data_IF_479691093858
#
_entry.id   IF_479691093858
#
_cell.length_a   1.000
_cell.length_b   1.000
_cell.length_c   1.000
_cell.angle_alpha   90.00
_cell.angle_beta   90.00
_cell.angle_gamma   90.00
#
_symmetry.space_group_name_H-M   'P 1'
#
loop_
_entity.id
_entity.type
_entity.pdbx_description
1 polymer ?
#
# COMPACT_ATOMS: atom_id res chain seq x y z
N UNK A 1 -11.46 21.20 7.21
CA UNK A 1 -10.68 21.53 6.45
C UNK A 1 -10.33 22.13 5.25
N UNK A 2 -9.67 23.32 4.73
CA UNK A 2 -9.80 23.61 3.23
C UNK A 2 -9.24 22.78 2.33
N UNK A 3 -9.67 23.03 1.53
CA UNK A 3 -9.12 21.86 0.73
C UNK A 3 -8.98 22.67 -0.85
N UNK A 4 -7.91 22.04 -1.89
CA UNK A 4 -7.61 22.65 -2.88
C UNK A 4 -8.60 23.31 -3.92
N UNK A 5 -9.73 23.00 -3.70
CA UNK A 5 -10.96 23.96 -4.33
C UNK A 5 -11.63 24.64 -3.32
N UNK A 6 -11.72 24.97 -2.05
CA UNK A 6 -12.13 25.39 -1.44
C UNK A 6 -11.24 26.09 -0.53
N UNK A 7 -10.87 27.57 -0.56
CA UNK A 7 -10.41 28.77 0.41
C UNK A 7 -10.94 29.39 1.38
N UNK A 8 -12.38 28.38 1.96
CA UNK A 8 -13.54 28.78 3.40
C UNK A 8 -12.31 28.92 4.46
N UNK A 9 -12.20 30.69 5.42
CA UNK A 9 -12.15 30.33 6.15
C UNK A 9 -12.69 30.06 7.05
N UNK A 10 -12.52 29.20 8.73
CA UNK A 10 -13.01 29.01 9.60
C UNK A 10 -14.10 29.74 9.99
N UNK A 11 -15.08 29.51 9.93
CA UNK A 11 -16.00 30.20 10.45
C UNK A 11 -16.15 30.28 12.17
N UNK A 12 -15.81 31.07 12.53
CA UNK A 12 -15.83 31.69 14.00
C UNK A 12 -16.70 32.59 14.81
N UNK A 13 -18.13 32.04 13.94
CA UNK A 13 -19.12 32.79 13.83
C UNK A 13 -19.89 32.21 15.59
N UNK A 14 -20.15 32.70 16.85
CA UNK A 14 -20.41 32.56 18.20
C UNK A 14 -22.02 31.51 17.74
N UNK A 15 -23.09 32.21 16.92
CA UNK A 15 -24.15 31.40 15.96
C UNK A 15 -24.14 30.57 15.34
N UNK A 16 -23.22 29.69 14.96
CA UNK A 16 -22.66 28.70 14.30
C UNK A 16 -22.23 27.74 15.38
N UNK A 17 -21.59 27.88 16.21
CA UNK A 17 -20.91 27.68 17.36
C UNK A 17 -22.13 27.16 18.40
N UNK A 18 -23.97 27.69 18.03
CA UNK A 18 -24.70 27.39 18.72
C UNK A 18 -25.39 26.28 18.51
N UNK A 19 -25.62 26.56 17.14
CA UNK A 19 -25.77 25.32 16.31
C UNK A 19 -25.72 24.07 16.46
N UNK A 20 -24.20 24.16 16.16
CA UNK A 20 -22.60 22.69 16.43
C UNK A 20 -23.34 22.48 17.75
N UNK A 21 -23.30 23.22 18.79
CA UNK A 21 -23.50 22.57 20.10
C UNK A 21 -25.06 22.05 20.32
N UNK A 22 -26.02 22.22 20.00
CA UNK A 22 -27.08 22.08 19.52
C UNK A 22 -27.69 20.72 18.96
N UNK A 23 -26.97 20.76 17.75
CA UNK A 23 -26.62 19.44 16.85
C UNK A 23 -26.22 18.16 17.30
N UNK A 24 -24.70 18.70 18.34
CA UNK A 24 -23.68 17.84 19.14
C UNK A 24 -24.60 16.82 20.10
N UNK A 25 -25.52 17.44 20.68
CA UNK A 25 -26.33 17.44 21.99
C UNK A 25 -27.61 16.65 21.41
N UNK A 26 -28.01 16.93 19.99
CA UNK A 26 -29.09 16.01 20.03
C UNK A 26 -28.56 14.56 19.78
N UNK A 27 -27.29 14.60 18.70
CA UNK A 27 -26.63 13.31 18.77
C UNK A 27 -26.51 12.30 19.69
N UNK A 28 -25.99 12.99 20.85
CA UNK A 28 -25.93 12.51 22.24
C UNK A 28 -27.42 11.77 22.35
N UNK A 29 -28.47 12.60 22.68
CA UNK A 29 -29.68 12.18 22.69
C UNK A 29 -30.09 10.56 22.03
N UNK A 30 -29.96 11.36 20.86
CA UNK A 30 -30.36 9.92 19.72
C UNK A 30 -29.87 8.91 20.07
N UNK A 31 -28.83 9.10 20.25
CA UNK A 31 -27.52 7.65 20.60
C UNK A 31 -27.84 7.04 21.76
N UNK A 32 -28.24 8.18 23.13
CA UNK A 32 -29.20 7.12 23.99
C UNK A 32 -30.46 7.13 24.14
N UNK A 33 -30.98 7.25 23.43
CA UNK A 33 -32.00 6.65 22.98
C UNK A 33 -31.81 4.96 22.00
N UNK A 34 -31.41 5.08 21.31
CA UNK A 34 -30.89 4.05 20.36
C UNK A 34 -30.14 3.03 21.55
N UNK A 35 -29.29 3.10 22.30
CA UNK A 35 -29.01 2.58 23.46
C UNK A 35 -29.51 1.63 24.33
N UNK A 36 -30.39 2.70 24.83
CA UNK A 36 -32.06 2.12 25.56
C UNK A 36 -32.89 1.29 24.59
N UNK A 37 -32.67 1.04 23.24
CA UNK A 37 -33.54 0.22 22.32
C UNK A 37 -33.15 -1.14 22.32
N UNK A 38 -31.66 -1.02 22.01
CA UNK A 38 -30.83 -2.03 21.51
C UNK A 38 -30.65 -3.15 22.24
N UNK A 39 -30.35 -3.89 22.24
CA UNK A 39 -30.04 -5.17 22.90
C UNK A 39 -28.61 -5.26 23.54
N UNK A 40 -27.86 -5.06 24.84
CA UNK A 40 -26.60 -5.73 25.01
C UNK A 40 -25.89 -6.97 24.56
N UNK A 41 -24.35 -6.76 23.81
CA UNK A 41 -24.08 -7.90 23.62
C UNK A 41 -23.46 -8.97 24.34
N UNK A 42 -23.84 -10.12 23.95
CA UNK A 42 -23.67 -11.43 24.70
C UNK A 42 -22.19 -11.60 24.83
N UNK A 43 -22.41 -11.99 26.75
CA UNK A 43 -21.26 -11.64 27.26
C UNK A 43 -19.68 -12.31 26.60
N UNK A 44 -19.46 -13.17 25.64
CA UNK A 44 -18.78 -13.69 25.17
C UNK A 44 -18.46 -12.80 23.81
N UNK A 45 -19.04 -12.24 23.33
CA UNK A 45 -18.99 -11.44 22.28
C UNK A 45 -18.29 -9.84 22.91
N UNK A 46 -18.73 -9.29 23.92
CA UNK A 46 -18.52 -8.51 24.66
C UNK A 46 -16.73 -8.03 25.06
N UNK A 47 -16.18 -9.94 25.81
CA UNK A 47 -15.32 -9.96 25.95
C UNK A 47 -14.08 -10.02 24.88
N UNK A 48 -14.54 -10.46 23.83
CA UNK A 48 -13.94 -10.23 22.21
C UNK A 48 -13.70 -9.07 21.49
N UNK A 49 -15.03 -8.13 21.80
CA UNK A 49 -14.74 -6.58 21.90
C UNK A 49 -14.07 -5.81 22.22
N UNK A 50 -13.99 -6.03 23.74
CA UNK A 50 -13.00 -5.13 24.86
C UNK A 50 -11.68 -6.15 24.79
N UNK A 51 -11.04 -6.87 24.13
CA UNK A 51 -9.99 -7.80 23.78
C UNK A 51 -9.25 -6.94 22.05
N UNK A 52 -10.30 -6.47 21.64
CA UNK A 52 -9.84 -5.90 20.24
C UNK A 52 -9.57 -4.47 20.50
N UNK A 53 -10.23 -3.79 21.66
CA UNK A 53 -10.38 -2.70 21.49
C UNK A 53 -8.91 -2.58 22.36
N UNK A 54 -8.25 -3.54 23.15
CA UNK A 54 -6.88 -3.38 23.75
C UNK A 54 -6.00 -3.70 22.78
N UNK A 55 -5.88 -4.69 21.78
CA UNK A 55 -4.82 -4.77 20.55
C UNK A 55 -5.16 -3.34 19.60
N UNK A 56 -5.97 -2.96 19.39
CA UNK A 56 -6.44 -1.44 18.58
C UNK A 56 -5.54 -0.09 19.42
N UNK A 57 -5.90 -0.14 20.90
CA UNK A 57 -5.20 0.94 21.59
C UNK A 57 -3.60 0.52 21.76
N UNK A 58 -3.10 -0.70 21.78
CA UNK A 58 -1.61 -1.26 21.71
C UNK A 58 -1.30 -0.72 20.81
N UNK A 59 -2.08 -0.72 19.43
CA UNK A 59 -1.12 -0.64 18.25
C UNK A 59 -0.27 -2.00 17.72
N UNK A 60 0.38 -1.91 16.45
CA UNK A 60 1.05 -3.06 15.75
C UNK A 60 3.00 -1.88 15.78
N UNK A 61 4.01 -2.37 16.42
CA UNK A 61 5.04 -1.59 16.24
C UNK A 61 5.22 -1.79 14.53
N UNK A 62 5.98 -0.67 13.99
CA UNK A 62 6.43 -0.83 12.65
C UNK A 62 7.68 0.00 12.51
N UNK A 63 8.96 -0.36 12.18
CA UNK A 63 10.50 -0.32 11.82
C UNK A 63 9.89 0.86 10.70
N UNK A 64 9.73 2.47 11.01
CA UNK A 64 9.86 3.27 10.35
C UNK A 64 11.17 3.39 9.24
N UNK A 65 12.40 3.09 9.87
CA UNK A 65 13.35 3.40 9.46
C UNK A 65 13.86 2.07 8.25
N UNK A 66 13.31 1.00 8.23
CA UNK A 66 13.38 -0.29 7.48
C UNK A 66 12.25 0.52 6.37
N UNK A 67 10.94 0.77 6.38
CA UNK A 67 10.12 1.23 5.26
C UNK A 67 10.74 1.97 5.03
N UNK A 68 11.60 3.33 5.78
CA UNK A 68 12.05 4.58 4.56
C UNK A 68 13.16 4.09 3.63
N UNK A 69 13.95 3.28 3.89
CA UNK A 69 14.98 2.30 2.98
C UNK A 69 14.72 1.63 2.26
N UNK A 70 13.89 1.13 2.71
CA UNK A 70 13.24 0.20 1.19
C UNK A 70 12.49 1.10 0.17
N UNK A 71 11.71 2.47 0.76
CA UNK A 71 11.14 2.92 -0.55
C UNK A 71 12.26 4.31 -1.01
N UNK A 72 13.41 4.23 -0.60
CA UNK A 72 14.36 5.04 -1.01
C UNK A 72 14.91 4.51 -2.18
N UNK A 73 15.33 2.16 -1.69
CA UNK A 73 15.84 1.95 -2.58
C UNK A 73 14.86 1.88 -4.11
N UNK A 74 13.74 1.47 -3.33
CA UNK A 74 12.98 1.29 -4.76
C UNK A 74 12.45 2.49 -5.27
N UNK A 75 12.34 3.80 -5.01
CA UNK A 75 12.51 5.01 -5.40
C UNK A 75 13.76 4.93 -7.07
N UNK A 76 14.69 4.63 -6.46
CA UNK A 76 16.58 4.97 -7.22
C UNK A 76 15.71 3.86 -8.38
N UNK A 77 15.78 2.44 -8.29
CA UNK A 77 15.65 1.21 -8.78
C UNK A 77 14.18 1.69 -9.94
N UNK A 78 13.58 2.08 -9.57
CA UNK A 78 12.09 2.96 -9.94
C UNK A 78 12.33 3.83 -11.23
N UNK A 79 13.48 4.96 -10.63
CA UNK A 79 14.07 5.69 -11.63
C UNK A 79 15.00 5.46 -12.69
N UNK A 80 16.05 4.36 -12.33
CA UNK A 80 16.50 3.87 -13.54
C UNK A 80 15.96 3.13 -13.98
N UNK A 81 14.83 2.59 -13.64
CA UNK A 81 14.37 1.37 -15.21
C UNK A 81 13.17 2.14 -15.53
N UNK A 82 12.79 3.77 -15.35
CA UNK A 82 12.36 4.70 -16.01
C UNK A 82 12.76 5.00 -17.18
N UNK A 83 14.72 5.52 -16.85
CA UNK A 83 15.07 6.18 -17.78
C UNK A 83 15.25 4.99 -18.73
N UNK A 84 15.74 3.77 -18.82
CA UNK A 84 16.19 2.83 -19.48
C UNK A 84 15.21 2.42 -20.15
N UNK A 85 13.57 2.54 -19.92
CA UNK A 85 12.60 2.33 -20.49
C UNK A 85 12.70 3.68 -21.88
N UNK A 86 12.72 4.81 -21.49
CA UNK A 86 12.80 6.13 -22.70
C UNK A 86 13.81 6.27 -23.43
N UNK A 87 15.18 5.44 -23.01
CA UNK A 87 16.51 5.54 -24.01
C UNK A 87 15.92 4.12 -24.79
N UNK A 88 15.65 3.28 -24.56
CA UNK A 88 14.75 1.90 -25.47
C UNK A 88 13.41 3.07 -26.29
N UNK A 89 12.67 3.13 -25.74
CA UNK A 89 11.23 3.48 -26.46
C UNK A 89 11.45 4.71 -27.27
N UNK A 90 11.91 5.92 -26.23
CA UNK A 90 11.88 7.50 -26.84
C UNK A 90 10.44 7.94 -25.80
N UNK A 91 9.48 6.68 -24.86
CA UNK A 91 8.16 6.95 -24.86
C UNK A 91 8.50 7.00 -23.22
N UNK A 92 7.74 8.15 -22.54
CA UNK A 92 7.85 9.02 -21.42
C UNK A 92 7.53 8.07 -20.09
N UNK A 93 7.25 7.23 -20.05
CA UNK A 93 6.55 6.02 -19.22
C UNK A 93 6.09 4.72 -19.85
N UNK A 94 6.37 3.76 -19.29
CA UNK A 94 5.74 2.39 -19.32
C UNK A 94 4.26 2.08 -19.01
N UNK A 95 3.68 3.75 -18.70
CA UNK A 95 2.04 3.31 -18.22
C UNK A 95 1.69 4.18 -19.64
N UNK A 96 2.26 4.35 -20.41
CA UNK A 96 1.59 5.31 -21.97
C UNK A 96 1.68 3.78 -22.71
N UNK A 97 0.34 3.29 -23.06
CA UNK A 97 -0.12 1.73 -23.53
C UNK A 97 0.09 2.24 -24.71
N UNK A 98 -0.51 2.99 -25.79
CA UNK A 98 -0.68 3.11 -27.13
C UNK A 98 0.83 3.25 -27.36
N UNK A 99 1.40 3.94 -27.44
CA UNK A 99 3.13 4.18 -27.72
C UNK A 99 3.67 3.53 -27.70
N UNK A 100 3.58 2.18 -26.34
CA UNK A 100 4.48 1.22 -26.16
C UNK A 100 3.66 0.13 -27.39
N UNK A 101 2.93 0.46 -26.70
CA UNK A 101 2.08 -0.80 -28.51
C UNK A 101 2.28 -1.04 -29.80
N UNK A 102 2.20 0.62 -30.40
CA UNK A 102 2.85 1.33 -31.49
C UNK A 102 4.44 0.66 -31.50
N UNK A 103 5.58 0.84 -30.80
CA UNK A 103 6.88 0.43 -30.64
C UNK A 103 7.20 -0.82 -30.60
N UNK A 104 6.07 -1.73 -29.94
CA UNK A 104 6.45 -3.03 -30.52
C UNK A 104 6.54 -3.63 -31.39
N UNK A 105 5.30 -3.34 -31.73
CA UNK A 105 4.07 -3.65 -33.24
C UNK A 105 5.45 -2.70 -34.37
N UNK A 106 5.93 -1.88 -34.37
CA UNK A 106 6.98 -1.53 -35.29
C UNK A 106 8.35 -2.51 -35.13
N UNK A 107 9.02 -3.45 -34.31
CA UNK A 107 9.49 -4.10 -34.39
C UNK A 107 8.82 -5.81 -34.56
N UNK A 108 7.50 -6.07 -34.75
CA UNK A 108 6.98 -7.29 -35.43
C UNK A 108 6.76 -8.18 -33.94
N UNK A 109 6.25 -7.10 -32.81
CA UNK A 109 5.96 -7.69 -32.04
C UNK A 109 4.18 -7.42 -31.62
N UNK A 110 3.34 -8.24 -31.48
CA UNK A 110 2.25 -7.98 -31.42
C UNK A 110 1.11 -8.16 -30.20
N UNK A 111 1.46 -7.69 -29.05
CA UNK A 111 0.72 -8.05 -28.11
C UNK A 111 -1.23 -7.42 -28.01
N UNK A 112 -1.44 -8.46 -27.71
CA UNK A 112 -3.09 -8.44 -28.06
C UNK A 112 -3.72 -7.13 -26.63
N UNK A 113 -2.60 -7.60 -25.54
CA UNK A 113 -3.00 -6.25 -24.39
C UNK A 113 -1.54 -6.09 -23.87
N UNK A 114 -1.23 -5.20 -23.35
CA UNK A 114 -0.03 -5.06 -21.82
C UNK A 114 -1.07 -5.23 -20.52
N UNK A 115 -1.65 -6.20 -19.90
CA UNK A 115 -2.36 -6.33 -19.01
C UNK A 115 -1.06 -7.36 -18.25
N UNK A 116 -1.12 -7.38 -16.79
CA UNK A 116 -0.23 -8.43 -16.66
C UNK A 116 0.16 -9.42 -16.80
N UNK A 117 -1.19 -10.38 -17.42
CA UNK A 117 -1.52 -11.67 -17.59
C UNK A 117 -0.77 -12.12 -19.04
N UNK A 118 -1.64 -11.26 -19.72
CA UNK A 118 -0.91 -11.32 -21.19
C UNK A 118 0.51 -10.89 -21.38
N UNK A 119 1.14 -9.93 -21.10
CA UNK A 119 2.87 -9.51 -20.66
C UNK A 119 3.65 -11.28 -20.52
N UNK A 120 2.99 -11.82 -19.29
CA UNK A 120 3.88 -12.83 -19.09
C UNK A 120 3.81 -14.23 -20.50
N UNK A 121 2.75 -14.22 -20.98
CA UNK A 121 2.24 -15.39 -22.04
C UNK A 121 2.91 -14.33 -23.57
N UNK A 122 3.03 -13.07 -23.55
CA UNK A 122 4.25 -12.61 -24.41
C UNK A 122 5.41 -12.77 -24.27
N UNK A 123 6.06 -12.77 -22.92
CA UNK A 123 7.67 -12.82 -23.05
C UNK A 123 7.83 -14.51 -23.10
N UNK A 124 7.33 -15.41 -23.08
CA UNK A 124 7.25 -16.53 -23.71
C UNK A 124 7.47 -16.50 -25.34
N UNK A 125 7.19 -15.98 -25.85
CA UNK A 125 7.43 -15.85 -27.20
C UNK A 125 9.03 -15.83 -27.69
N UNK A 126 9.37 -16.19 -28.51
CA UNK A 126 10.42 -15.76 -29.27
C UNK A 126 10.77 -14.10 -29.95
N UNK A 127 11.60 -13.16 -29.33
CA UNK A 127 11.41 -11.53 -29.62
C UNK A 127 12.92 -11.05 -29.97
N UNK A 128 12.81 -9.93 -30.14
CA UNK A 128 14.06 -9.05 -30.29
C UNK A 128 14.50 -8.57 -28.57
N UNK A 129 15.61 -8.85 -27.95
CA UNK A 129 15.85 -8.58 -26.52
C UNK A 129 15.65 -6.96 -25.81
N UNK A 130 15.79 -6.24 -27.23
CA UNK A 130 15.04 -4.58 -26.44
C UNK A 130 13.63 -4.80 -26.56
N UNK A 131 12.92 -5.55 -27.27
CA UNK A 131 11.12 -5.88 -26.90
C UNK A 131 10.96 -6.45 -25.57
N UNK A 132 11.69 -7.55 -25.63
CA UNK A 132 11.94 -8.45 -24.29
C UNK A 132 12.17 -7.71 -22.97
N UNK A 133 13.10 -6.64 -22.85
CA UNK A 133 13.64 -6.02 -22.13
C UNK A 133 12.43 -4.52 -21.55
N UNK A 134 11.79 -4.09 -22.39
CA UNK A 134 10.83 -3.24 -22.84
C UNK A 134 9.63 -3.83 -21.75
N UNK A 135 9.34 -5.21 -21.94
CA UNK A 135 7.84 -5.30 -21.48
C UNK A 135 8.34 -6.67 -20.01
N UNK A 136 9.54 -6.50 -19.80
CA UNK A 136 10.46 -6.55 -18.39
C UNK A 136 9.82 -5.50 -17.55
N UNK A 137 10.38 -4.61 -17.94
CA UNK A 137 10.60 -3.16 -17.12
C UNK A 137 9.41 -2.90 -16.72
N UNK A 138 8.30 -2.91 -18.34
CA UNK A 138 6.91 -2.49 -17.52
C UNK A 138 6.02 -3.64 -16.85
N UNK A 139 6.08 -5.24 -16.52
CA UNK A 139 6.25 -5.72 -15.13
C UNK A 139 6.35 -5.26 -14.41
N UNK A 140 7.81 -5.18 -14.17
CA UNK A 140 8.48 -4.22 -13.08
C UNK A 140 8.04 -3.27 -12.43
N UNK A 141 7.74 -2.05 -13.23
CA UNK A 141 7.34 -1.07 -12.71
C UNK A 141 6.03 -0.99 -12.61
N UNK A 142 5.08 -2.03 -13.12
CA UNK A 142 3.37 -2.36 -12.77
C UNK A 142 2.96 -2.58 -11.45
N UNK A 143 4.08 -3.11 -10.58
CA UNK A 143 3.77 -3.93 -9.43
C UNK A 143 3.40 -2.60 -8.12
N UNK A 144 2.28 -3.11 -7.50
CA UNK A 144 2.20 -2.45 -6.46
C UNK A 144 2.47 -2.59 -4.81
N UNK A 145 3.48 -3.22 -4.67
CA UNK A 145 3.41 -3.79 -3.89
C UNK A 145 3.89 -2.91 -2.28
N UNK A 146 4.70 -1.79 -2.69
CA UNK A 146 5.20 -0.66 -1.41
C UNK A 146 4.10 0.59 -1.01
N UNK A 147 2.36 0.28 -1.96
CA UNK A 147 1.43 0.75 -1.72
C UNK A 147 1.23 0.71 -0.08
N UNK A 148 1.66 -0.98 0.86
CA UNK A 148 1.27 -0.81 2.32
C UNK A 148 2.47 -0.19 2.73
N UNK A 149 4.24 0.01 1.96
CA UNK A 149 4.34 0.48 3.75
C UNK A 149 4.38 2.16 3.53
N UNK A 150 4.21 2.60 2.28
CA UNK A 150 3.69 4.20 2.13
C UNK A 150 2.29 4.26 3.55
N UNK A 151 1.40 3.13 3.48
CA UNK A 151 -0.25 3.10 4.04
C UNK A 151 0.99 3.25 5.46
N UNK A 152 1.48 2.32 5.90
CA UNK A 152 2.14 2.05 7.23
C UNK A 152 2.44 3.46 7.64
N UNK A 153 3.91 4.15 7.02
CA UNK A 153 4.27 5.29 7.18
C UNK A 153 3.51 6.40 7.04
N UNK A 154 2.18 6.53 6.61
CA UNK A 154 1.21 7.64 6.59
C UNK A 154 0.17 7.46 7.96
N UNK A 155 0.18 6.40 8.68
CA UNK A 155 -0.76 5.74 9.86
C UNK A 155 0.76 5.65 11.04
N UNK A 156 1.76 5.86 11.05
CA UNK A 156 2.29 5.25 11.95
C UNK A 156 2.47 6.45 13.29
N UNK A 157 2.23 6.35 14.36
CA UNK A 157 2.17 7.46 15.45
C UNK A 157 3.37 7.60 15.80
N UNK A 158 3.81 9.15 16.60
CA UNK A 158 4.86 9.30 16.94
C UNK A 158 5.84 8.31 18.13
N UNK A 159 5.20 6.82 18.80
CA UNK A 159 5.76 5.76 19.24
C UNK A 159 6.06 4.72 18.49
N UNK A 160 5.84 4.78 17.34
CA UNK A 160 5.96 4.15 16.23
C UNK A 160 5.39 3.02 15.97
N UNK A 161 3.94 3.17 15.81
CA UNK A 161 3.07 2.56 16.16
C UNK A 161 1.55 2.65 15.42
N UNK A 162 1.19 1.66 14.61
CA UNK A 162 -0.01 1.75 14.03
C UNK A 162 -1.32 1.21 15.02
N UNK A 163 -2.12 2.30 14.78
CA UNK A 163 -3.84 1.66 15.46
C UNK A 163 -4.86 1.76 15.13
N UNK A 164 -6.15 1.00 15.31
CA UNK A 164 -7.29 1.04 14.28
C UNK A 164 -7.60 0.31 13.65
N UNK A 165 -6.48 -1.20 13.41
CA UNK A 165 -6.40 -1.53 12.36
C UNK A 165 -7.48 -2.90 12.03
N UNK A 166 -8.34 -3.17 13.33
CA UNK A 166 -9.25 -4.28 13.66
C UNK A 166 -10.46 -3.82 13.61
N UNK A 167 -11.09 -4.06 13.21
CA UNK A 167 -13.02 -3.88 12.99
C UNK A 167 -13.50 -5.04 13.40
N UNK A 168 -14.29 -5.19 15.02
CA UNK A 168 -14.95 -5.74 15.40
C UNK A 168 -16.21 -6.00 14.49
N UNK A 169 -16.57 -7.19 14.24
CA UNK A 169 -17.68 -7.90 13.05
C UNK A 169 -17.98 -6.76 11.67
N UNK A 170 -16.69 -6.46 11.41
CA UNK A 170 -16.67 -5.70 9.98
C UNK A 170 -16.66 -6.10 8.81
N UNK A 171 -17.06 -7.45 8.84
CA UNK A 171 -17.46 -8.29 7.73
C UNK A 171 -19.11 -8.59 7.79
N UNK A 172 -19.93 -8.68 6.90
CA UNK A 172 -20.99 -9.18 6.78
C UNK A 172 -21.61 -10.43 7.31
N UNK A 173 -20.74 -11.43 7.12
CA UNK A 173 -20.46 -12.33 8.23
C UNK A 173 -19.91 -12.60 9.49
N UNK A 174 -20.14 -11.92 9.85
CA UNK A 174 -19.23 -11.00 11.55
C UNK A 174 -17.98 -11.45 12.02
N UNK A 175 -17.20 -11.37 11.17
CA UNK A 175 -15.55 -11.85 11.15
C UNK A 175 -15.16 -10.36 11.31
N UNK A 176 -13.96 -10.35 11.96
CA UNK A 176 -13.29 -9.01 11.75
C UNK A 176 -12.84 -9.14 10.07
N UNK A 177 -12.94 -7.30 10.42
CA UNK A 177 -12.45 -6.94 9.10
C UNK A 177 -11.05 -6.27 9.62
N UNK A 178 -10.39 -5.59 8.51
CA UNK A 178 -9.22 -4.78 8.68
C UNK A 178 -9.56 -3.35 8.10
N UNK A 179 -9.31 -2.49 9.00
CA UNK A 179 -8.59 -1.17 8.35
C UNK A 179 -7.41 -0.61 7.62
N UNK A 180 -7.32 0.53 7.59
CA UNK A 180 -6.36 1.13 6.66
C UNK A 180 -5.41 -0.06 6.16
N UNK A 181 -4.20 -0.05 7.00
CA UNK A 181 -3.00 -1.25 6.42
C UNK A 181 -3.51 -2.70 5.92
N UNK A 182 -3.93 -2.76 6.50
CA UNK A 182 -5.14 -4.21 6.61
C UNK A 182 -3.74 -5.11 6.66
N UNK A 183 -3.60 -5.39 7.74
CA UNK A 183 -2.27 -6.18 8.09
C UNK A 183 -2.63 -7.52 7.94
N UNK A 184 -3.61 -8.58 8.00
CA UNK A 184 -4.40 -9.80 7.97
C UNK A 184 -4.15 -9.94 6.64
N UNK A 185 -4.46 -9.28 5.47
CA UNK A 185 -3.72 -8.88 4.03
C UNK A 185 -2.82 -8.47 3.25
N UNK A 186 -1.76 -8.37 4.47
CA UNK A 186 -0.31 -8.46 4.08
C UNK A 186 0.58 -9.64 3.19
N UNK A 187 1.26 -9.49 2.20
CA UNK A 187 1.58 -10.39 1.21
C UNK A 187 2.25 -11.70 2.15
N UNK A 188 2.15 -12.73 1.43
CA UNK A 188 3.27 -13.79 2.06
C UNK A 188 4.52 -13.64 1.48
N UNK A 189 5.47 -13.80 2.28
CA UNK A 189 6.88 -13.77 2.13
C UNK A 189 7.00 -15.24 1.12
N UNK A 190 7.85 -14.79 -0.09
CA UNK A 190 8.52 -15.61 -0.84
C UNK A 190 9.74 -16.30 -0.45
N UNK A 191 10.79 -15.21 0.43
CA UNK A 191 11.87 -15.46 0.58
C UNK A 191 11.89 -16.26 1.83
N UNK A 192 13.00 -16.96 2.44
CA UNK A 192 13.34 -17.53 3.95
C UNK A 192 13.38 -16.39 4.68
N UNK A 193 13.64 -17.02 5.84
CA UNK A 193 13.41 -15.61 7.26
C UNK A 193 14.54 -15.57 7.23
N UNK A 194 15.71 -16.11 6.76
CA UNK A 194 17.27 -15.65 7.13
C UNK A 194 17.50 -14.90 5.76
N UNK A 195 17.08 -14.85 4.46
CA UNK A 195 17.17 -14.37 3.63
C UNK A 195 16.39 -12.88 3.59
N UNK A 196 15.61 -12.77 4.16
CA UNK A 196 14.66 -11.50 4.32
C UNK A 196 15.65 -10.20 5.59
N UNK A 197 16.01 -11.40 6.52
CA UNK A 197 16.76 -10.96 7.58
C UNK A 197 17.96 -9.88 6.99
N UNK A 198 18.78 -10.90 6.17
CA UNK A 198 20.08 -10.22 5.38
C UNK A 198 19.80 -8.98 4.23
N UNK A 199 18.01 -9.09 3.77
CA UNK A 199 17.90 -8.10 2.66
C UNK A 199 17.50 -6.79 3.85
N UNK A 200 16.83 -6.85 5.04
CA UNK A 200 16.58 -6.29 5.79
C UNK A 200 18.09 -4.94 6.08
N UNK A 201 19.17 -6.06 6.25
CA UNK A 201 20.62 -4.98 6.47
C UNK A 201 20.73 -4.26 4.83
N UNK A 202 20.74 -5.20 3.69
CA UNK A 202 20.85 -4.46 2.61
C UNK A 202 20.60 -3.25 2.42
N UNK A 203 19.13 -3.35 2.81
CA UNK A 203 18.32 -2.05 2.40
C UNK A 203 18.59 -0.85 3.19
N UNK A 204 19.08 -0.99 4.37
CA UNK A 204 20.29 -0.19 5.02
C UNK A 204 20.84 0.44 4.20
N UNK A 205 21.86 0.25 2.97
CA UNK A 205 22.64 1.16 1.87
C UNK A 205 21.97 1.83 0.96
N UNK A 206 20.41 1.69 0.93
CA UNK A 206 19.58 2.09 -0.14
C UNK A 206 20.45 2.00 -1.29
N UNK A 207 21.32 1.00 -1.60
CA UNK A 207 21.73 0.51 -2.67
C UNK A 207 21.21 -0.20 -4.01
N UNK A 208 20.00 -0.67 -4.75
CA UNK A 208 19.18 -0.85 -5.66
C UNK A 208 20.09 -2.20 -6.13
N UNK A 209 21.46 -1.71 -6.92
CA UNK A 209 22.32 -2.71 -7.53
C UNK A 209 22.61 -3.67 -6.08
N UNK A 210 23.05 -3.55 -5.85
CA UNK A 210 23.48 -4.03 -4.09
C UNK A 210 22.36 -5.24 -4.22
N UNK A 211 20.95 -4.54 -3.76
CA UNK A 211 20.09 -5.53 -3.49
C UNK A 211 19.55 -6.63 -4.46
N UNK A 212 19.77 -5.73 -5.69
CA UNK A 212 19.40 -6.95 -7.40
C UNK A 212 20.64 -8.49 -6.83
N UNK A 213 21.69 -7.41 -6.87
CA UNK A 213 22.62 -8.66 -6.81
C UNK A 213 22.86 -10.01 -5.72
N UNK A 214 22.48 -9.54 -4.46
CA UNK A 214 22.37 -10.31 -3.26
C UNK A 214 21.26 -11.16 -3.43
N UNK A 215 19.60 -10.90 -3.43
CA UNK A 215 19.21 -11.03 -3.62
C UNK A 215 17.78 -10.99 -4.73
N UNK A 216 18.63 -10.80 -5.82
CA UNK A 216 17.39 -11.14 -6.85
C UNK A 216 16.63 -10.00 -7.28
N UNK A 217 15.27 -10.73 -7.33
CA UNK A 217 14.10 -8.97 -7.84
C UNK A 217 14.20 -8.40 -6.65
N UNK A 218 14.62 -7.07 -6.37
CA UNK A 218 14.38 -6.02 -5.41
C UNK A 218 12.78 -5.84 -5.02
N UNK A 219 11.90 -5.72 -5.77
CA UNK A 219 10.90 -5.62 -5.61
C UNK A 219 9.76 -7.18 -4.80
N UNK A 220 10.27 -8.22 -5.45
CA UNK A 220 9.82 -9.32 -4.56
C UNK A 220 10.88 -9.55 -3.19
N UNK A 221 11.74 -8.90 -3.12
CA UNK A 221 12.42 -9.34 -1.77
C UNK A 221 11.72 -8.13 -0.84
N UNK A 222 12.03 -6.78 -1.37
CA UNK A 222 10.60 -5.72 -0.59
C UNK A 222 9.59 -6.31 -0.14
N UNK A 223 8.60 -7.52 -0.78
CA UNK A 223 7.19 -7.52 -0.40
C UNK A 223 7.67 -8.71 0.72
N UNK A 224 9.36 -9.38 0.91
CA UNK A 224 9.56 -10.58 1.86
C UNK A 224 9.24 -9.26 3.22
N UNK A 225 9.82 -8.75 3.31
CA UNK A 225 10.23 -7.41 4.15
C UNK A 225 9.26 -6.78 4.80
N UNK A 226 7.93 -6.80 4.34
CA UNK A 226 7.14 -6.66 4.77
C UNK A 226 6.17 -6.75 6.41
N UNK A 227 6.37 -7.95 6.40
CA UNK A 227 5.89 -8.44 7.76
C UNK A 227 7.15 -8.79 8.54
N UNK A 228 8.63 -8.43 8.25
CA UNK A 228 9.48 -8.06 9.79
C UNK A 228 9.41 -6.55 10.08
N UNK A 229 9.03 -5.55 9.14
CA UNK A 229 8.87 -4.08 9.22
C UNK A 229 8.21 -3.44 10.32
#
# INVERSE_FOLDING_TARGET
>A
KPTKHNKSEWHDDPADYQKLYAYCKQDVVVEEAIHNETLDLHPHSRDTWLLNQKINERGIPVDRELIENILATEKVWHDKLIAEFYELTGVESPRKLVPTIEWLRARGVEPKSLAKDHVVEVLKQDMPDECRRVLEIRQLTSRTSTKKYTAMLNRVEEDGRIRGEHLFHGASTGRFAGSGVQIQNLPRPKHSYDETLQAIETFATRDPDLVEMMHGNLSEIAVSCIRPS
#
